data_IF_101497095676
#
_entry.id   IF_101497095676
#
_cell.length_a   1.000
_cell.length_b   1.000
_cell.length_c   1.000
_cell.angle_alpha   90.00
_cell.angle_beta   90.00
_cell.angle_gamma   90.00
#
_symmetry.space_group_name_H-M   'P 1'
#
loop_
_entity.id
_entity.type
_entity.pdbx_description
1 polymer ?
#
# COMPACT_ATOMS: atom_id res chain seq x y z
N UNK A 1 -1.04 -2.49 -20.35
CA UNK A 1 -1.11 -2.87 -18.97
C UNK A 1 -2.24 -1.68 -17.81
N UNK A 2 -3.82 -1.61 -18.23
CA UNK A 2 -4.39 -0.39 -18.33
C UNK A 2 -4.58 0.18 -16.88
N UNK A 3 -4.30 1.55 -16.78
CA UNK A 3 -4.31 1.88 -15.91
C UNK A 3 -5.81 1.90 -14.93
N UNK A 4 -5.44 1.18 -14.07
CA UNK A 4 -6.50 0.46 -12.98
C UNK A 4 -7.75 1.68 -12.63
N UNK A 5 -7.35 2.90 -12.72
CA UNK A 5 -8.64 3.97 -12.39
C UNK A 5 -7.28 5.03 -13.37
N UNK A 6 -7.88 5.96 -14.39
CA UNK A 6 -7.48 7.32 -15.09
C UNK A 6 -7.88 8.37 -14.37
N UNK A 7 -7.47 8.22 -13.38
CA UNK A 7 -7.98 9.69 -12.55
C UNK A 7 -7.65 11.19 -13.15
N UNK A 8 -6.21 10.86 -13.57
CA UNK A 8 -5.66 12.20 -14.31
C UNK A 8 -6.34 13.00 -15.17
N UNK A 9 -6.66 11.90 -15.90
CA UNK A 9 -7.54 12.32 -17.33
C UNK A 9 -8.97 12.79 -16.71
N UNK A 10 -9.29 12.65 -15.81
CA UNK A 10 -10.96 12.90 -15.37
C UNK A 10 -11.10 13.85 -14.46
N UNK A 11 -9.72 14.57 -14.01
CA UNK A 11 -9.40 15.68 -13.24
C UNK A 11 -9.78 16.77 -13.20
N UNK A 12 -9.56 17.20 -14.93
CA UNK A 12 -9.90 18.41 -15.65
C UNK A 12 -10.78 19.51 -14.92
N UNK A 13 -12.19 19.17 -14.91
CA UNK A 13 -13.47 19.69 -14.62
C UNK A 13 -13.43 20.38 -12.91
N UNK A 14 -12.98 19.24 -12.18
CA UNK A 14 -12.51 19.38 -11.04
C UNK A 14 -11.67 20.82 -10.37
N UNK A 15 -10.63 20.33 -11.17
CA UNK A 15 -9.16 21.91 -11.53
C UNK A 15 -9.63 23.38 -11.56
N UNK A 16 -11.06 23.07 -12.51
CA UNK A 16 -12.15 24.00 -13.37
C UNK A 16 -12.68 24.67 -12.09
N UNK A 17 -13.75 23.49 -11.63
CA UNK A 17 -14.45 24.20 -10.58
C UNK A 17 -13.34 24.71 -9.16
N UNK A 18 -12.07 23.79 -8.82
CA UNK A 18 -11.47 25.20 -8.04
C UNK A 18 -11.18 25.71 -8.06
N UNK A 19 -10.20 26.24 -9.70
CA UNK A 19 -10.28 27.31 -9.78
C UNK A 19 -11.21 28.59 -9.69
N UNK A 20 -12.03 28.37 -10.47
CA UNK A 20 -13.38 29.53 -10.80
C UNK A 20 -14.42 29.70 -9.18
N UNK A 21 -13.35 28.55 -8.20
CA UNK A 21 -14.56 28.71 -6.81
C UNK A 21 -15.49 28.21 -6.95
N UNK A 22 -16.31 27.42 -8.13
CA UNK A 22 -17.67 27.32 -8.01
C UNK A 22 -17.72 25.72 -7.81
N UNK A 23 -18.66 25.86 -5.95
CA UNK A 23 -18.91 24.54 -4.92
C UNK A 23 -19.19 23.87 -5.78
N UNK A 24 -20.52 24.12 -6.36
CA UNK A 24 -21.33 23.33 -7.14
C UNK A 24 -21.46 22.24 -7.94
N UNK A 25 -20.34 22.93 -9.23
CA UNK A 25 -19.70 21.86 -9.51
C UNK A 25 -18.04 21.20 -9.24
N UNK A 26 -17.75 21.26 -8.27
CA UNK A 26 -17.06 20.51 -7.29
C UNK A 26 -17.81 19.24 -6.96
N UNK A 27 -18.88 19.59 -6.07
CA UNK A 27 -19.79 18.56 -5.77
C UNK A 27 -20.16 17.87 -6.86
N UNK A 28 -20.67 18.27 -7.83
CA UNK A 28 -21.47 17.13 -9.15
C UNK A 28 -20.18 16.52 -9.33
N UNK A 29 -19.33 16.87 -9.87
CA UNK A 29 -17.68 15.87 -9.45
C UNK A 29 -17.38 14.87 -8.77
N UNK A 30 -17.66 15.24 -7.61
CA UNK A 30 -17.68 14.06 -6.92
C UNK A 30 -18.60 12.58 -6.66
N UNK A 31 -19.57 13.28 -7.62
CA UNK A 31 -20.88 12.20 -7.87
C UNK A 31 -19.92 11.11 -9.13
N UNK A 32 -19.08 11.51 -9.83
CA UNK A 32 -18.94 10.47 -10.81
C UNK A 32 -18.12 9.35 -10.36
N UNK A 33 -18.34 8.57 -11.02
CA UNK A 33 -18.09 6.75 -10.93
C UNK A 33 -16.58 7.12 -10.31
N UNK A 34 -15.84 7.50 -11.54
CA UNK A 34 -13.89 7.67 -10.84
C UNK A 34 -13.53 7.83 -9.44
N UNK A 35 -14.19 8.98 -8.94
CA UNK A 35 -14.63 9.19 -7.67
C UNK A 35 -14.85 8.41 -6.70
N UNK A 36 -16.02 7.35 -6.84
CA UNK A 36 -16.83 6.97 -6.07
C UNK A 36 -15.65 5.27 -5.93
N UNK A 37 -15.17 5.26 -7.57
CA UNK A 37 -14.00 3.82 -6.79
C UNK A 37 -13.25 4.36 -6.58
N UNK A 38 -12.65 5.61 -6.22
CA UNK A 38 -11.55 5.80 -5.71
C UNK A 38 -11.57 6.12 -3.67
N UNK A 39 -13.07 6.82 -3.72
CA UNK A 39 -13.84 6.10 -2.19
C UNK A 39 -13.50 4.78 -1.79
N UNK A 40 -13.93 3.71 -2.44
CA UNK A 40 -14.57 2.23 -2.33
C UNK A 40 -12.83 1.97 -1.70
N UNK A 41 -12.07 1.97 -3.03
CA UNK A 41 -10.63 1.79 -2.73
C UNK A 41 -9.83 1.88 -1.44
N UNK A 42 -10.36 3.27 -0.96
CA UNK A 42 -9.98 3.94 0.05
C UNK A 42 -10.29 3.29 1.38
N UNK A 43 -11.43 3.19 1.40
CA UNK A 43 -12.11 2.33 2.38
C UNK A 43 -12.36 0.61 2.53
N UNK A 44 -11.62 -0.05 1.70
CA UNK A 44 -11.01 -1.28 1.59
C UNK A 44 -10.07 -1.66 2.12
N UNK A 45 -8.80 0.07 1.60
CA UNK A 45 -7.67 -0.06 2.32
C UNK A 45 -7.96 0.05 3.67
N UNK A 46 -8.90 0.62 4.57
CA UNK A 46 -8.72 1.01 5.72
C UNK A 46 -9.09 0.14 6.52
N UNK A 47 -9.81 -1.00 6.32
CA UNK A 47 -9.98 -2.19 6.62
C UNK A 47 -8.93 -3.20 7.37
N UNK A 48 -7.72 -2.99 6.76
CA UNK A 48 -6.34 -3.72 7.24
C UNK A 48 -6.03 -3.53 9.24
N UNK A 49 -6.89 -4.29 9.41
CA UNK A 49 -6.90 -4.11 11.03
C UNK A 49 -5.69 -4.84 11.32
N UNK A 50 -5.01 -4.34 12.06
CA UNK A 50 -3.59 -4.56 12.40
C UNK A 50 -4.08 -5.63 13.63
N UNK A 51 -4.42 -6.82 13.83
CA UNK A 51 -4.31 -7.68 14.28
C UNK A 51 -2.84 -8.07 14.42
N UNK A 52 -2.10 -7.26 14.73
CA UNK A 52 -0.87 -7.62 14.85
C UNK A 52 -0.18 -8.92 16.25
N UNK A 53 -0.35 -9.85 16.01
CA UNK A 53 -0.30 -10.95 17.16
C UNK A 53 0.35 -9.78 17.94
N UNK A 54 -0.10 -9.99 19.04
CA UNK A 54 0.44 -9.67 20.50
C UNK A 54 1.30 -11.04 21.06
N UNK A 55 2.33 -10.96 20.34
CA UNK A 55 3.47 -11.88 20.76
C UNK A 55 4.87 -11.10 22.20
N UNK A 56 3.97 -11.18 23.13
CA UNK A 56 4.76 -11.38 24.32
C UNK A 56 5.78 -12.10 23.87
N UNK A 57 7.07 -11.36 23.67
CA UNK A 57 8.28 -11.67 24.03
C UNK A 57 8.87 -12.28 25.10
N UNK A 58 8.58 -13.07 26.16
CA UNK A 58 9.39 -13.55 26.80
C UNK A 58 10.83 -14.20 26.28
N UNK A 59 12.14 -13.02 26.28
CA UNK A 59 13.14 -13.96 26.35
C UNK A 59 13.77 -15.27 26.80
N UNK A 60 13.67 -15.74 25.72
CA UNK A 60 13.90 -17.05 26.00
C UNK A 60 15.27 -17.39 24.85
N UNK A 61 16.63 -17.15 25.27
CA UNK A 61 17.81 -17.67 24.46
C UNK A 61 18.09 -18.99 24.27
N UNK A 62 17.44 -19.30 22.92
CA UNK A 62 17.91 -21.09 22.46
C UNK A 62 17.63 -21.04 21.18
N UNK A 63 18.84 -20.96 20.09
CA UNK A 63 18.38 -22.19 19.37
C UNK A 63 17.43 -22.33 18.02
N UNK A 64 18.68 -22.05 16.77
CA UNK A 64 18.17 -22.22 15.56
C UNK A 64 16.86 -22.86 14.99
N UNK A 65 15.67 -22.05 15.09
CA UNK A 65 14.39 -21.91 14.15
C UNK A 65 14.23 -21.30 13.53
N UNK A 66 14.11 -21.81 12.14
CA UNK A 66 13.39 -21.31 11.16
C UNK A 66 13.54 -19.96 10.83
N UNK A 67 14.08 -18.56 11.00
CA UNK A 67 14.01 -17.30 10.81
C UNK A 67 13.88 -16.45 9.20
N UNK A 68 12.84 -16.76 8.98
CA UNK A 68 12.36 -15.61 7.41
C UNK A 68 13.29 -14.33 7.33
N UNK A 69 13.74 -13.87 6.96
CA UNK A 69 14.86 -12.63 6.65
C UNK A 69 13.82 -11.20 6.29
N UNK A 70 13.84 -9.91 6.96
CA UNK A 70 13.74 -9.26 6.10
C UNK A 70 14.46 -7.96 4.93
N UNK A 71 14.41 -8.20 3.94
CA UNK A 71 14.94 -7.13 2.99
C UNK A 71 15.18 -5.97 3.53
N UNK A 72 16.47 -5.41 3.35
CA UNK A 72 16.90 -4.06 4.14
C UNK A 72 16.32 -3.42 2.96
N UNK A 73 16.14 -3.24 1.54
CA UNK A 73 15.78 -2.61 0.73
C UNK A 73 14.75 -2.10 0.69
N UNK A 74 13.28 -3.52 0.44
CA UNK A 74 11.91 -3.44 0.00
C UNK A 74 11.02 -3.85 1.22
N UNK A 75 11.47 -4.30 2.43
CA UNK A 75 10.84 -4.39 3.45
C UNK A 75 10.39 -6.08 3.65
N UNK A 76 10.32 -6.63 2.38
CA UNK A 76 9.93 -8.05 2.34
C UNK A 76 10.25 -8.95 2.86
N UNK A 77 9.18 -9.74 3.24
CA UNK A 77 9.90 -11.48 4.17
C UNK A 77 10.52 -12.29 3.39
N UNK A 78 11.56 -12.93 3.40
CA UNK A 78 12.26 -13.47 2.21
C UNK A 78 12.03 -14.88 3.38
N UNK A 79 11.72 -15.91 2.82
CA UNK A 79 12.51 -17.41 3.06
C UNK A 79 14.20 -17.70 3.62
N UNK A 80 14.36 -18.01 4.61
CA UNK A 80 15.71 -18.56 5.14
C UNK A 80 16.91 -19.18 3.71
N UNK A 81 16.17 -20.19 3.09
CA UNK A 81 16.72 -20.46 2.23
C UNK A 81 16.89 -19.58 0.49
N UNK A 82 16.60 -18.19 0.66
CA UNK A 82 16.85 -17.74 -0.90
C UNK A 82 18.00 -16.95 -0.29
N UNK A 83 18.95 -17.24 -0.98
CA UNK A 83 20.04 -16.00 -1.00
C UNK A 83 20.15 -14.25 -1.27
N UNK A 84 18.61 -13.77 -2.49
CA UNK A 84 18.38 -12.86 -2.83
C UNK A 84 16.92 -12.95 -2.50
N UNK A 85 16.25 -11.48 -2.64
CA UNK A 85 14.76 -11.21 -2.23
C UNK A 85 14.02 -11.22 -3.46
N UNK A 86 13.02 -11.60 -3.18
CA UNK A 86 11.94 -12.36 -4.19
C UNK A 86 11.94 -10.93 -4.73
N UNK A 87 11.05 -9.77 -3.96
CA UNK A 87 10.99 -8.82 -4.77
C UNK A 87 11.34 -7.84 -5.34
N UNK A 88 12.45 -8.19 -5.08
CA UNK A 88 14.13 -6.69 -5.26
C UNK A 88 15.20 -7.66 -6.19
N UNK A 89 15.30 -8.47 -5.97
CA UNK A 89 16.21 -9.66 -6.84
C UNK A 89 17.62 -9.27 -6.05
N UNK A 90 17.77 -8.33 -4.54
CA UNK A 90 19.35 -8.29 -4.25
C UNK A 90 19.45 -9.21 -3.24
N UNK A 91 20.78 -9.25 -3.02
CA UNK A 91 21.51 -10.10 -2.48
C UNK A 91 20.97 -9.91 -0.27
N UNK A 92 20.60 -11.08 -0.11
CA UNK A 92 21.09 -11.07 1.82
C UNK A 92 21.75 -10.64 2.09
N UNK A 93 22.02 -9.15 2.67
CA UNK A 93 23.05 -8.17 3.81
C UNK A 93 23.75 -9.34 4.57
N UNK A 94 24.33 -9.97 4.81
CA UNK A 94 24.93 -10.00 5.47
C UNK A 94 25.41 -9.14 7.01
N UNK A 95 25.10 -9.13 7.98
CA UNK A 95 25.36 -8.20 8.81
C UNK A 95 26.20 -8.87 10.03
#
# INVERSE_FOLDING_TARGET
MEDMLPMKSQLGPLLEAVRDKDKAKANEWKTREVWKTLEELIEASSNHDDSSMSNDVEFVPSGDAEQNWICTFCTFINSRELPACEICNLPRSRQ
#
